data_IF_501083632455
#
_entry.id   IF_501083632455
#
_cell.length_a   1.000
_cell.length_b   1.000
_cell.length_c   1.000
_cell.angle_alpha   90.00
_cell.angle_beta   90.00
_cell.angle_gamma   90.00
#
_symmetry.space_group_name_H-M   'P 1'
#
loop_
_entity.id
_entity.type
_entity.pdbx_description
1 polymer ?
#
# COMPACT_ATOMS: atom_id res chain seq x y z
N UNK A 1 -8.46 58.85 -34.21
CA UNK A 1 -9.26 58.70 -33.17
C UNK A 1 -9.94 59.92 -32.66
N UNK A 2 -11.27 59.24 -32.59
CA UNK A 2 -12.15 61.04 -32.16
C UNK A 2 -12.42 60.78 -30.67
N UNK A 3 -12.70 62.22 -30.24
CA UNK A 3 -13.10 62.12 -28.69
C UNK A 3 -14.32 63.02 -28.40
N UNK A 4 -15.43 62.00 -27.33
CA UNK A 4 -16.16 62.48 -27.01
C UNK A 4 -15.90 63.81 -26.08
N UNK A 5 -16.10 64.99 -26.11
CA UNK A 5 -16.37 65.91 -25.48
C UNK A 5 -17.98 66.28 -24.84
N UNK A 6 -18.06 66.44 -23.43
CA UNK A 6 -19.03 66.76 -22.72
C UNK A 6 -19.34 68.22 -22.47
N UNK A 7 -19.88 68.56 -23.49
CA UNK A 7 -20.56 70.13 -23.86
C UNK A 7 -20.83 70.61 -22.56
N UNK A 8 -21.15 70.81 -21.34
CA UNK A 8 -21.28 71.41 -19.97
C UNK A 8 -20.29 71.09 -19.29
N UNK A 9 -19.01 70.43 -19.57
CA UNK A 9 -18.00 71.20 -19.37
C UNK A 9 -16.79 71.83 -19.56
N UNK A 10 -15.86 72.57 -19.25
CA UNK A 10 -14.57 73.70 -20.11
C UNK A 10 -13.81 72.24 -20.54
N UNK A 11 -12.59 73.33 -21.60
CA UNK A 11 -11.86 72.00 -22.33
C UNK A 11 -11.14 71.57 -20.93
N UNK A 12 -10.48 72.58 -20.13
CA UNK A 12 -9.50 71.95 -19.26
C UNK A 12 -10.32 70.75 -18.60
N UNK A 13 -11.77 70.84 -17.94
CA UNK A 13 -12.07 69.55 -17.39
C UNK A 13 -12.65 68.06 -17.95
N UNK A 14 -12.43 68.33 -19.47
CA UNK A 14 -12.75 67.15 -20.66
C UNK A 14 -11.18 66.75 -20.42
N UNK A 15 -10.06 67.61 -20.89
CA UNK A 15 -8.78 67.30 -20.81
C UNK A 15 -8.08 66.02 -20.16
N UNK A 16 -8.83 67.03 -18.54
CA UNK A 16 -8.54 66.56 -17.17
C UNK A 16 -8.82 64.79 -17.03
N UNK A 17 -10.44 64.74 -17.41
CA UNK A 17 -10.98 63.64 -17.63
C UNK A 17 -10.36 62.45 -18.19
N UNK A 18 -9.87 62.60 -19.50
CA UNK A 18 -9.20 61.37 -20.25
C UNK A 18 -7.94 61.78 -20.32
N UNK A 19 -7.20 62.23 -19.17
CA UNK A 19 -5.96 62.38 -18.74
C UNK A 19 -5.61 61.08 -17.68
N UNK A 20 -6.97 61.96 -16.61
CA UNK A 20 -7.18 60.68 -15.75
C UNK A 20 -6.90 59.48 -15.86
N UNK A 21 -8.29 58.99 -16.82
CA UNK A 21 -8.57 57.77 -17.75
C UNK A 21 -7.38 56.91 -18.04
N UNK A 22 -6.23 57.86 -18.24
CA UNK A 22 -4.98 57.15 -19.27
C UNK A 22 -4.30 57.01 -18.20
N UNK A 23 -4.26 58.14 -17.24
CA UNK A 23 -3.34 57.28 -16.08
C UNK A 23 -3.68 55.85 -15.01
N UNK A 24 -4.89 55.64 -14.93
CA UNK A 24 -5.87 54.34 -14.11
C UNK A 24 -5.66 53.03 -15.47
N UNK A 25 -6.15 53.63 -16.53
CA UNK A 25 -5.64 52.63 -17.69
C UNK A 25 -4.17 52.31 -17.82
N UNK A 26 -3.23 53.04 -17.39
CA UNK A 26 -1.63 52.48 -17.45
C UNK A 26 -1.49 52.22 -16.05
N UNK A 27 -2.03 52.60 -15.01
CA UNK A 27 -2.03 51.89 -14.02
C UNK A 27 -2.23 50.30 -14.08
N UNK A 28 -3.54 50.03 -14.57
CA UNK A 28 -3.73 48.56 -14.72
C UNK A 28 -3.06 47.98 -15.44
N UNK A 29 -2.81 48.50 -16.25
CA UNK A 29 -2.29 47.63 -17.91
C UNK A 29 -0.74 47.28 -16.68
N UNK A 30 -0.35 47.74 -16.04
CA UNK A 30 1.13 47.61 -15.08
C UNK A 30 0.76 45.97 -14.39
N UNK A 31 -0.18 46.15 -13.78
CA UNK A 31 -0.73 45.31 -12.36
C UNK A 31 -0.79 43.89 -13.54
N UNK A 32 -1.34 43.94 -14.34
CA UNK A 32 -2.13 43.26 -15.36
C UNK A 32 -0.94 42.15 -16.04
N UNK A 33 -0.01 42.93 -16.58
CA UNK A 33 1.66 42.60 -16.80
C UNK A 33 2.07 42.13 -15.50
N UNK A 34 1.91 42.46 -14.54
CA UNK A 34 2.58 41.67 -13.55
C UNK A 34 2.02 40.30 -12.97
N UNK A 35 1.04 40.21 -12.77
CA UNK A 35 0.20 39.07 -13.09
C UNK A 35 0.55 37.81 -13.88
N UNK A 36 0.97 38.44 -14.87
CA UNK A 36 0.86 37.13 -16.13
C UNK A 36 1.99 37.05 -15.71
N UNK A 37 3.40 37.91 -15.51
CA UNK A 37 4.42 37.37 -15.51
C UNK A 37 4.79 36.20 -14.06
N UNK A 38 3.96 36.75 -12.89
CA UNK A 38 3.55 35.96 -11.92
C UNK A 38 3.16 34.35 -12.30
N UNK A 39 2.08 34.48 -13.02
CA UNK A 39 1.43 33.15 -13.45
C UNK A 39 2.30 32.16 -14.13
N UNK A 40 3.13 32.95 -14.91
CA UNK A 40 4.39 32.55 -16.16
C UNK A 40 5.36 31.46 -15.19
N UNK A 41 5.86 32.23 -14.21
CA UNK A 41 6.78 31.50 -13.34
C UNK A 41 6.24 31.04 -12.51
N UNK A 42 5.22 30.49 -11.86
CA UNK A 42 4.17 29.68 -11.27
C UNK A 42 3.81 28.50 -12.39
N UNK A 43 3.78 28.78 -13.42
CA UNK A 43 3.39 27.67 -14.71
C UNK A 43 4.94 26.74 -14.78
N UNK A 44 5.98 28.13 -14.88
CA UNK A 44 7.21 26.86 -15.18
C UNK A 44 7.29 26.30 -13.64
N UNK A 45 7.25 26.17 -12.47
CA UNK A 45 7.55 25.65 -11.80
C UNK A 45 7.34 24.32 -11.34
N UNK A 46 5.61 24.74 -11.64
CA UNK A 46 4.54 23.43 -11.09
C UNK A 46 5.08 22.25 -12.75
N UNK A 47 5.61 22.99 -14.23
CA UNK A 47 5.91 22.12 -14.95
C UNK A 47 6.99 21.48 -14.43
N UNK A 48 8.66 22.10 -14.03
CA UNK A 48 9.51 21.65 -13.39
C UNK A 48 9.01 20.47 -12.43
N UNK A 49 8.21 20.63 -11.52
CA UNK A 49 7.66 19.66 -10.40
C UNK A 49 7.31 18.35 -11.36
N UNK A 50 6.20 19.02 -12.02
CA UNK A 50 5.79 17.37 -12.79
C UNK A 50 6.64 16.71 -13.74
N UNK A 51 7.81 17.37 -14.04
CA UNK A 51 8.61 17.01 -15.15
C UNK A 51 10.13 15.99 -14.16
N UNK A 52 9.97 16.67 -12.88
CA UNK A 52 10.78 15.84 -11.79
C UNK A 52 10.00 14.48 -11.49
N UNK A 53 8.78 15.08 -11.02
CA UNK A 53 7.91 13.31 -10.37
C UNK A 53 8.02 12.48 -11.82
N UNK A 54 7.81 13.33 -12.96
CA UNK A 54 7.85 12.03 -13.98
C UNK A 54 8.84 11.54 -14.32
N UNK A 55 10.70 12.00 -14.15
CA UNK A 55 11.55 11.51 -14.69
C UNK A 55 12.49 10.78 -13.25
N UNK A 56 11.01 10.61 -12.01
CA UNK A 56 11.38 10.26 -10.81
C UNK A 56 10.52 8.58 -10.84
N UNK A 57 9.54 8.83 -11.71
CA UNK A 57 9.09 7.31 -12.29
C UNK A 57 10.25 6.27 -12.72
N UNK A 58 10.74 5.67 -12.05
CA UNK A 58 11.59 4.57 -12.37
C UNK A 58 10.82 3.48 -12.97
N UNK A 59 11.73 3.45 -14.35
CA UNK A 59 10.83 2.03 -14.92
C UNK A 59 10.37 1.25 -13.73
N UNK A 60 8.70 1.16 -14.20
CA UNK A 60 8.43 0.21 -13.38
C UNK A 60 8.55 -1.10 -13.65
N UNK A 61 9.42 -1.82 -12.80
CA UNK A 61 9.66 -3.09 -12.38
C UNK A 61 9.12 -4.06 -13.24
N UNK A 62 9.34 -4.64 -13.70
CA UNK A 62 7.73 -5.97 -14.28
C UNK A 62 7.53 -6.20 -13.43
N UNK A 63 6.13 -6.31 -13.21
CA UNK A 63 5.23 -6.88 -11.76
C UNK A 63 5.61 -8.24 -11.97
N UNK A 64 5.85 -8.96 -11.00
CA UNK A 64 5.96 -10.20 -10.78
C UNK A 64 4.58 -10.81 -10.61
N UNK A 65 3.91 -11.96 -10.70
CA UNK A 65 2.76 -12.87 -10.70
C UNK A 65 2.16 -12.60 -8.73
N UNK A 66 3.37 -12.81 -8.05
CA UNK A 66 2.53 -12.96 -7.29
C UNK A 66 2.40 -11.36 -6.29
N UNK A 67 2.60 -9.86 -7.12
CA UNK A 67 2.53 -8.93 -6.16
C UNK A 67 1.03 -8.26 -6.62
N UNK A 68 0.03 -9.88 -6.56
CA UNK A 68 -1.54 -9.00 -7.15
C UNK A 68 -2.11 -9.97 -5.39
N UNK A 69 -1.05 -10.35 -4.90
CA UNK A 69 -1.30 -11.41 -3.16
C UNK A 69 -0.53 -10.26 -2.45
N UNK A 70 -0.68 -10.84 -1.18
CA UNK A 70 -0.27 -10.23 0.01
C UNK A 70 1.24 -11.18 -0.06
N UNK A 71 2.42 -10.54 0.00
CA UNK A 71 3.42 -11.56 -0.25
C UNK A 71 4.74 -10.72 0.76
N UNK A 72 5.79 -11.92 0.86
CA UNK A 72 7.25 -11.51 1.50
C UNK A 72 8.09 -12.79 1.19
N UNK A 73 9.28 -12.36 1.23
CA UNK A 73 10.15 -13.29 1.19
C UNK A 73 11.08 -13.63 2.34
N UNK A 74 10.86 -15.00 2.95
CA UNK A 74 11.24 -15.14 4.55
C UNK A 74 12.58 -15.08 4.50
N UNK A 75 13.08 -14.89 5.93
CA UNK A 75 14.82 -15.16 5.96
C UNK A 75 15.27 -16.41 5.40
N UNK A 76 14.28 -17.16 5.14
CA UNK A 76 15.80 -18.64 4.41
C UNK A 76 15.08 -18.36 3.00
N UNK A 77 14.60 -16.94 2.42
CA UNK A 77 14.64 -17.01 0.81
C UNK A 77 13.01 -17.98 0.14
N UNK A 78 12.40 -18.25 0.81
CA UNK A 78 11.53 -18.73 0.32
C UNK A 78 10.40 -17.50 0.10
N UNK A 79 9.35 -17.80 -1.09
CA UNK A 79 8.33 -16.83 -1.45
C UNK A 79 6.82 -17.08 -0.43
N UNK A 80 6.41 -16.69 -0.24
CA UNK A 80 5.14 -16.65 0.82
C UNK A 80 3.94 -15.64 0.26
N UNK A 81 3.13 -16.32 -0.21
CA UNK A 81 1.94 -15.50 -0.51
C UNK A 81 0.92 -15.90 -0.13
N UNK A 82 0.16 -14.93 0.35
CA UNK A 82 -1.62 -15.20 0.79
C UNK A 82 -2.45 -13.85 0.67
N UNK A 83 -3.84 -14.57 0.51
CA UNK A 83 -4.89 -13.95 0.07
C UNK A 83 -5.25 -12.78 0.39
N UNK A 84 -6.08 -11.66 -0.24
CA UNK A 84 -6.41 -10.15 0.51
C UNK A 84 -8.14 -10.84 0.79
N UNK A 85 -8.31 -11.64 -0.08
CA UNK A 85 -9.96 -11.58 0.62
C UNK A 85 -10.54 -13.09 -0.25
N UNK A 86 -11.43 -12.91 -0.05
CA UNK A 86 -12.15 -14.80 -0.45
C UNK A 86 -12.07 -15.10 -1.44
N UNK A 87 -11.79 -14.23 -2.60
CA UNK A 87 -11.51 -14.91 -4.12
C UNK A 87 -10.18 -14.84 -4.31
N UNK A 88 -8.99 -14.17 -3.91
CA UNK A 88 -7.99 -14.39 -3.95
C UNK A 88 -7.29 -15.81 -3.44
N UNK A 89 -7.96 -15.94 -1.86
CA UNK A 89 -7.72 -16.93 -0.98
C UNK A 89 -8.15 -18.08 -1.63
N UNK A 90 -8.85 -18.20 -2.73
CA UNK A 90 -9.21 -19.66 -3.82
C UNK A 90 -8.08 -19.19 -4.74
N UNK A 91 -8.00 -18.51 -5.68
CA UNK A 91 -6.52 -18.45 -6.34
C UNK A 91 -5.46 -19.22 -5.58
N UNK A 92 -4.98 -18.32 -4.87
CA UNK A 92 -4.20 -19.15 -4.12
C UNK A 92 -4.12 -20.55 -4.20
N UNK A 93 -5.20 -21.07 -3.11
CA UNK A 93 -5.10 -22.65 -3.03
C UNK A 93 -5.62 -23.50 -4.62
N UNK A 94 -6.30 -22.87 -5.12
CA UNK A 94 -6.73 -23.70 -6.34
C UNK A 94 -5.52 -23.81 -7.80
N UNK A 95 -4.49 -22.20 -7.62
CA UNK A 95 -4.12 -22.18 -8.94
C UNK A 95 -2.87 -22.20 -8.39
N UNK A 96 -2.24 -22.13 -6.56
CA UNK A 96 -1.61 -21.55 -6.84
C UNK A 96 -0.13 -22.31 -5.43
N UNK A 97 -1.22 -23.04 -5.28
CA UNK A 97 -0.69 -24.00 -4.07
C UNK A 97 -0.58 -25.19 -4.67
N UNK A 98 0.67 -25.72 -4.31
CA UNK A 98 0.97 -26.88 -5.31
C UNK A 98 1.78 -27.95 -4.85
N UNK A 99 2.08 -29.38 -4.85
CA UNK A 99 2.00 -30.67 -3.87
C UNK A 99 3.16 -29.96 -2.48
N UNK A 100 4.13 -29.63 -2.98
CA UNK A 100 5.27 -29.81 -2.17
C UNK A 100 5.23 -28.52 -0.90
N UNK A 101 4.68 -27.70 -1.40
CA UNK A 101 3.92 -26.39 -0.72
C UNK A 101 3.19 -26.71 0.82
N UNK A 102 3.29 -25.78 1.58
CA UNK A 102 2.69 -25.79 2.81
C UNK A 102 1.68 -24.48 2.96
N UNK A 103 0.58 -24.86 3.47
CA UNK A 103 -0.50 -24.20 3.53
C UNK A 103 -1.02 -23.63 5.35
N UNK A 104 -1.42 -22.41 5.05
CA UNK A 104 -1.04 -21.65 6.48
C UNK A 104 -2.62 -21.45 6.28
N UNK A 105 -3.56 -21.34 7.94
CA UNK A 105 -4.73 -20.59 7.89
C UNK A 105 -5.03 -20.72 9.55
N UNK A 106 -5.87 -20.03 10.16
CA UNK A 106 -6.28 -20.36 11.50
C UNK A 106 -7.55 -20.56 11.69
N UNK A 107 -8.21 -21.33 12.93
CA UNK A 107 -9.60 -21.49 12.88
C UNK A 107 -10.40 -20.39 13.09
N UNK A 108 -10.46 -18.98 13.21
CA UNK A 108 -10.87 -17.96 13.47
C UNK A 108 -11.54 -17.51 11.87
N UNK A 109 -12.68 -17.35 11.49
CA UNK A 109 -13.06 -16.74 10.41
C UNK A 109 -12.66 -15.89 9.60
N UNK A 110 -12.80 -15.30 8.47
CA UNK A 110 -11.43 -13.76 7.91
C UNK A 110 -10.29 -14.36 8.05
N UNK A 111 -9.73 -15.27 8.42
CA UNK A 111 -7.83 -15.49 8.14
C UNK A 111 -7.94 -15.48 6.58
N UNK A 112 -6.78 -14.89 6.16
CA UNK A 112 -6.17 -15.06 4.71
C UNK A 112 -5.83 -16.83 4.67
N UNK A 113 -5.53 -17.29 3.72
CA UNK A 113 -5.09 -18.87 3.05
C UNK A 113 -3.50 -18.25 2.73
N UNK A 114 -2.44 -18.62 3.57
CA UNK A 114 -1.38 -18.08 3.26
C UNK A 114 -0.56 -19.85 2.81
N UNK A 115 0.50 -20.02 1.62
CA UNK A 115 0.96 -20.57 1.31
C UNK A 115 2.71 -20.24 1.26
N UNK A 116 3.47 -20.97 1.82
CA UNK A 116 5.15 -20.87 1.42
C UNK A 116 5.17 -22.05 0.56
N UNK A 117 5.92 -21.34 -0.55
CA UNK A 117 6.30 -21.95 -1.83
C UNK A 117 7.53 -22.91 -1.79
N UNK A 118 7.66 -24.12 -2.31
CA UNK A 118 8.58 -24.73 -1.62
C UNK A 118 9.19 -25.58 -3.01
N UNK A 119 9.52 -24.99 -3.80
CA UNK A 119 10.15 -25.32 -4.79
C UNK A 119 11.05 -26.31 -5.21
N UNK A 120 11.83 -26.50 -4.30
CA UNK A 120 13.26 -27.57 -4.26
C UNK A 120 12.55 -28.62 -3.45
N UNK A 121 11.57 -29.01 -2.95
CA UNK A 121 10.99 -29.76 -2.53
C UNK A 121 11.51 -30.97 -1.17
N UNK A 122 12.24 -29.45 -0.69
CA UNK A 122 13.48 -29.71 0.57
C UNK A 122 12.74 -29.62 2.45
N UNK A 123 12.95 -29.87 2.86
CA UNK A 123 12.43 -29.60 4.08
C UNK A 123 12.30 -28.15 4.53
N UNK A 124 11.13 -27.61 4.77
CA UNK A 124 11.01 -25.89 5.16
C UNK A 124 11.51 -25.49 6.68
N UNK A 125 13.13 -24.61 6.69
CA UNK A 125 13.00 -24.69 8.09
C UNK A 125 12.15 -23.89 8.79
N UNK A 126 12.02 -24.12 9.93
CA UNK A 126 11.61 -23.77 11.13
C UNK A 126 10.83 -22.13 11.23
N UNK A 127 11.94 -21.58 11.10
CA UNK A 127 12.08 -19.66 11.06
C UNK A 127 10.70 -19.54 10.11
N UNK A 128 11.32 -20.24 8.79
CA UNK A 128 9.89 -19.49 7.59
C UNK A 128 8.57 -19.76 8.28
N UNK A 129 8.26 -21.36 8.65
CA UNK A 129 7.09 -21.54 8.89
C UNK A 129 6.66 -20.56 10.42
N UNK A 130 7.13 -20.24 11.13
CA UNK A 130 7.22 -19.48 11.94
C UNK A 130 7.06 -17.95 11.37
N UNK A 131 7.47 -17.56 10.53
CA UNK A 131 7.26 -16.25 9.61
C UNK A 131 5.92 -16.70 8.93
N UNK A 132 5.73 -17.10 8.31
CA UNK A 132 4.37 -18.11 7.84
C UNK A 132 3.13 -17.42 7.95
N UNK A 133 3.29 -18.38 9.69
CA UNK A 133 2.35 -18.17 10.76
C UNK A 133 2.31 -16.93 11.51
N UNK A 134 3.12 -16.15 11.95
CA UNK A 134 2.74 -14.73 11.87
C UNK A 134 2.26 -14.06 11.00
N UNK A 135 2.65 -13.97 9.70
CA UNK A 135 1.95 -13.52 8.56
C UNK A 135 0.50 -13.72 8.77
N UNK A 136 0.18 -15.04 8.65
CA UNK A 136 -1.35 -15.08 8.22
C UNK A 136 -1.76 -14.67 10.18
N UNK A 137 -1.13 -14.96 11.26
CA UNK A 137 -2.28 -14.45 12.35
C UNK A 137 -2.07 -12.91 12.29
N UNK A 138 -0.78 -11.50 12.02
CA UNK A 138 -1.18 -10.38 11.50
C UNK A 138 -2.16 -10.35 10.74
N UNK A 139 -2.82 -10.93 10.03
CA UNK A 139 -3.70 -10.72 8.90
C UNK A 139 -5.36 -11.15 8.94
N UNK A 140 -5.05 -12.04 10.07
CA UNK A 140 -6.61 -12.62 11.10
C UNK A 140 -7.05 -10.97 11.55
N UNK A 141 -8.46 -12.02 12.34
CA UNK A 141 -9.07 -10.79 12.77
C UNK A 141 -8.29 -10.93 14.36
N UNK A 142 -7.91 -11.47 14.57
CA UNK A 142 -6.46 -11.83 15.98
C UNK A 142 -6.00 -10.03 16.13
N UNK A 143 -5.22 -10.28 15.15
CA UNK A 143 -4.57 -8.31 15.55
C UNK A 143 -5.77 -7.07 15.50
N UNK A 144 -6.24 -7.14 14.76
CA UNK A 144 -7.75 -6.01 15.08
C UNK A 144 -7.93 -6.19 16.55
N UNK A 145 -8.00 -7.31 16.80
CA UNK A 145 -8.87 -7.46 18.65
C UNK A 145 -7.41 -7.15 19.50
N UNK A 146 -5.80 -6.46 18.95
CA UNK A 146 -5.01 -6.74 20.14
C UNK A 146 -4.71 -7.99 20.70
N UNK A 147 -4.66 -9.21 19.83
CA UNK A 147 -4.18 -10.35 20.84
C UNK A 147 -2.85 -10.51 20.29
N UNK A 148 -1.69 -10.65 21.14
CA UNK A 148 -0.51 -10.79 21.05
C UNK A 148 -0.19 -11.92 20.05
N UNK A 149 -1.02 -13.17 20.26
CA UNK A 149 -0.81 -14.26 19.86
C UNK A 149 -1.97 -15.57 19.07
N UNK A 150 -1.71 -15.85 18.56
CA UNK A 150 -3.15 -17.03 17.41
C UNK A 150 -2.60 -18.39 17.18
N UNK A 151 -3.04 -19.27 17.75
CA UNK A 151 -3.17 -20.80 16.97
C UNK A 151 -2.72 -20.28 15.52
N UNK A 152 -2.06 -20.87 14.84
CA UNK A 152 -1.72 -21.17 13.08
C UNK A 152 -2.14 -22.57 13.11
N UNK A 153 -2.53 -23.26 12.05
CA UNK A 153 -2.16 -24.73 11.34
C UNK A 153 -1.63 -24.92 9.93
N UNK A 154 -1.17 -25.32 10.04
CA UNK A 154 -0.27 -25.97 8.73
C UNK A 154 -0.39 -26.92 8.12
N UNK A 155 -1.14 -27.41 7.04
CA UNK A 155 -1.47 -28.59 6.05
C UNK A 155 -0.92 -28.73 4.66
N UNK A 156 -0.69 -29.62 4.11
CA UNK A 156 -0.24 -29.84 2.76
C UNK A 156 -1.80 -29.41 2.04
N UNK A 157 -1.30 -28.77 0.66
CA UNK A 157 -2.29 -28.24 -0.24
C UNK A 157 -3.32 -29.68 -0.50
N UNK A 158 -3.01 -31.05 -0.57
CA UNK A 158 -4.38 -32.15 -1.08
C UNK A 158 -4.93 -32.22 0.24
N UNK A 159 -4.91 -31.64 1.50
CA UNK A 159 -5.64 -31.76 2.82
C UNK A 159 -6.51 -30.56 2.40
N UNK A 160 -6.68 -29.54 1.49
CA UNK A 160 -7.32 -28.19 1.39
C UNK A 160 -8.53 -28.80 0.27
N UNK A 161 -9.65 -28.91 1.00
CA UNK A 161 -10.75 -29.43 -0.33
C UNK A 161 -11.93 -28.29 -0.27
N UNK A 162 -12.76 -27.95 -1.65
CA UNK A 162 -13.73 -27.26 -1.41
C UNK A 162 -15.21 -28.00 -1.57
N UNK A 163 -15.03 -29.58 -0.96
CA UNK A 163 -16.21 -30.63 -1.39
C UNK A 163 -16.39 -30.39 0.30
N UNK A 164 -17.90 -29.85 0.83
CA UNK A 164 -18.65 -30.17 2.02
C UNK A 164 -19.05 -31.58 2.38
N UNK A 165 -18.73 -31.60 3.61
CA UNK A 165 -19.91 -32.75 4.19
C UNK A 165 -21.17 -32.62 3.43
N UNK A 166 -22.11 -34.38 3.12
CA UNK A 166 -22.99 -34.31 2.16
C UNK A 166 -24.22 -33.52 3.17
N UNK A 167 -24.82 -32.61 2.53
CA UNK A 167 -26.12 -31.97 2.89
C UNK A 167 -25.19 -29.95 3.27
N UNK A 168 -23.92 -29.98 3.29
CA UNK A 168 -23.49 -28.48 3.79
C UNK A 168 -23.36 -27.83 2.46
N UNK A 169 -23.58 -25.97 2.76
CA UNK A 169 -22.80 -25.28 1.81
C UNK A 169 -21.62 -24.58 2.21
N UNK A 170 -20.48 -24.41 1.31
CA UNK A 170 -19.12 -23.99 2.11
C UNK A 170 -19.73 -22.18 1.58
N UNK A 171 -19.12 -20.94 2.34
CA UNK A 171 -19.24 -19.94 1.89
C UNK A 171 -18.16 -19.81 0.67
N UNK A 172 -18.22 -18.81 -0.20
CA UNK A 172 -16.72 -18.08 -1.06
C UNK A 172 -15.74 -17.98 -0.22
N UNK A 173 -14.86 -18.41 -0.71
CA UNK A 173 -13.37 -18.62 0.86
C UNK A 173 -12.60 -20.02 1.51
N UNK A 174 -14.24 -20.31 2.13
CA UNK A 174 -13.98 -21.28 3.16
C UNK A 174 -13.76 -22.54 2.06
N UNK A 175 -12.94 -23.20 2.91
CA UNK A 175 -12.76 -24.65 2.18
C UNK A 175 -12.48 -25.52 3.67
N UNK A 176 -12.67 -26.77 3.24
CA UNK A 176 -12.31 -27.76 4.69
C UNK A 176 -10.92 -28.02 5.03
N UNK A 177 -10.90 -28.80 5.69
CA UNK A 177 -9.44 -29.15 5.98
C UNK A 177 -9.48 -30.53 6.58
N UNK A 178 -8.83 -31.39 5.37
CA UNK A 178 -8.74 -33.35 5.83
C UNK A 178 -7.37 -33.66 6.57
N UNK A 179 -7.61 -34.52 7.09
CA UNK A 179 -6.20 -35.16 8.11
C UNK A 179 -5.89 -34.61 9.11
N UNK A 180 -4.03 -34.29 9.52
CA UNK A 180 -3.91 -33.77 10.57
C UNK A 180 -3.31 -32.73 10.34
N UNK A 181 -3.24 -31.55 11.26
CA UNK A 181 -3.22 -30.20 11.03
C UNK A 181 -1.61 -30.31 12.44
N UNK A 182 -0.89 -29.50 11.98
CA UNK A 182 0.70 -28.63 12.76
C UNK A 182 0.12 -27.48 13.15
N UNK A 183 0.13 -27.20 14.30
CA UNK A 183 -0.50 -25.84 15.40
C UNK A 183 0.88 -25.00 15.44
N UNK A 184 0.87 -24.24 15.19
CA UNK A 184 2.03 -23.11 15.21
C UNK A 184 1.83 -21.93 16.16
N UNK A 185 2.43 -21.16 16.97
CA UNK A 185 1.85 -20.42 18.28
C UNK A 185 2.87 -18.96 17.95
N UNK A 186 2.88 -18.64 16.84
CA UNK A 186 3.77 -17.11 16.14
C UNK A 186 3.13 -16.22 17.63
N UNK A 187 4.39 -15.37 17.81
CA UNK A 187 4.40 -13.92 18.34
C UNK A 187 3.95 -13.13 17.51
N UNK A 188 3.18 -12.21 17.26
CA UNK A 188 2.96 -11.30 16.04
C UNK A 188 3.70 -10.00 16.25
N UNK A 189 4.55 -10.42 15.30
CA UNK A 189 5.74 -9.00 15.14
C UNK A 189 5.68 -8.95 13.21
N UNK A 190 5.15 -7.23 13.14
CA UNK A 190 5.64 -7.31 11.44
C UNK A 190 5.55 -5.79 11.48
N UNK A 191 6.47 -5.64 9.79
CA UNK A 191 7.32 -4.38 9.71
C UNK A 191 7.05 -4.33 7.56
N UNK A 192 7.08 -3.29 7.70
CA UNK A 192 6.98 -2.79 6.21
C UNK A 192 8.48 -2.39 5.90
N UNK A 193 9.34 -2.34 4.41
CA UNK A 193 10.50 -2.12 3.84
C UNK A 193 11.08 -2.11 2.20
N UNK A 194 11.65 -2.16 2.09
CA UNK A 194 11.69 -1.77 0.60
C UNK A 194 12.80 -3.15 0.22
N UNK A 195 12.09 -3.44 -0.42
CA UNK A 195 13.15 -4.76 -0.96
C UNK A 195 12.93 -4.92 -2.25
N UNK A 196 14.02 -4.46 -3.40
CA UNK A 196 14.48 -4.50 -4.47
C UNK A 196 13.93 -3.78 -5.48
N UNK A 197 13.63 -2.40 -4.87
CA UNK A 197 12.46 -1.41 -5.29
C UNK A 197 11.07 -1.96 -5.30
N UNK A 198 10.64 -3.10 -3.95
CA UNK A 198 9.19 -3.16 -4.09
C UNK A 198 9.02 -2.66 -2.19
N UNK A 199 7.79 -2.03 -2.30
CA UNK A 199 6.93 -2.27 -1.06
C UNK A 199 6.72 -4.09 -0.68
N UNK A 200 7.60 -4.19 0.84
CA UNK A 200 7.57 -5.64 1.02
C UNK A 200 6.89 -5.67 2.40
N UNK A 201 6.15 -6.17 2.76
CA UNK A 201 5.54 -6.21 4.32
C UNK A 201 5.10 -7.19 4.63
N UNK A 202 6.01 -7.90 5.92
CA UNK A 202 6.13 -8.82 6.18
C UNK A 202 6.47 -9.01 8.19
N UNK A 203 7.23 -11.05 8.58
CA UNK A 203 7.16 -10.91 9.97
C UNK A 203 8.53 -10.02 9.74
N UNK A 204 8.70 -9.64 11.84
CA UNK A 204 9.68 -8.66 11.57
C UNK A 204 11.05 -9.28 11.18
N UNK A 205 11.46 -10.83 11.52
CA UNK A 205 12.29 -11.32 11.21
C UNK A 205 13.18 -11.75 9.87
N UNK A 206 11.86 -11.73 8.92
CA UNK A 206 11.77 -11.54 7.20
C UNK A 206 12.63 -10.25 6.84
N UNK A 207 11.70 -9.32 7.63
CA UNK A 207 12.15 -7.65 6.75
C UNK A 207 13.07 -7.03 7.27
N UNK A 208 13.64 -7.75 8.58
CA UNK A 208 15.27 -7.15 9.08
C UNK A 208 16.32 -7.70 8.00
N UNK A 209 15.76 -8.95 7.19
CA UNK A 209 17.08 -9.54 7.11
C UNK A 209 17.23 -9.08 5.28
N UNK A 210 15.95 -9.25 5.14
CA UNK A 210 15.97 -8.24 3.35
C UNK A 210 16.43 -6.69 3.25
N UNK A 211 15.57 -6.20 4.25
CA UNK A 211 15.28 -4.53 4.08
C UNK A 211 16.05 -3.70 4.60
N UNK A 212 17.07 -3.06 3.96
CA UNK A 212 18.17 -1.79 4.65
C UNK A 212 17.65 -0.95 5.56
N UNK A 213 16.12 -0.40 5.66
CA UNK A 213 15.35 0.21 5.72
C UNK A 213 14.18 -0.06 6.21
N UNK A 214 13.38 -0.29 7.40
CA UNK A 214 11.95 -0.87 7.49
C UNK A 214 11.15 0.04 9.11
N UNK A 215 9.88 -0.27 8.75
CA UNK A 215 9.06 0.61 9.55
C UNK A 215 8.43 -0.88 10.96
N UNK A 216 8.55 -0.93 11.98
CA UNK A 216 7.93 -1.68 12.42
C UNK A 216 6.42 -1.06 12.83
N UNK A 217 5.81 -2.23 12.56
CA UNK A 217 3.77 -2.32 12.14
C UNK A 217 3.65 -2.71 13.76
N UNK A 218 2.51 -2.06 14.62
CA UNK A 218 1.87 -2.90 15.45
C UNK A 218 0.46 -2.68 15.55
N UNK A 219 0.15 -3.15 16.45
CA UNK A 219 -1.97 -3.39 16.55
C UNK A 219 -1.84 -1.87 17.12
N UNK A 220 -3.33 -1.49 16.33
CA UNK A 220 -4.01 0.02 16.69
C UNK A 220 -5.08 0.65 15.85
N UNK A 221 -5.35 1.82 16.31
CA UNK A 221 -6.84 1.98 15.72
C UNK A 221 -6.69 3.07 15.14
N UNK A 222 -5.32 3.55 13.86
CA UNK A 222 -5.24 4.71 13.65
C UNK A 222 -5.94 4.17 12.09
N UNK A 223 -6.16 5.44 10.99
CA UNK A 223 -6.16 5.51 10.29
C UNK A 223 -5.62 4.80 9.05
N UNK A 224 -5.70 3.82 8.17
CA UNK A 224 -4.96 3.16 7.22
C UNK A 224 -3.92 4.12 6.44
N UNK A 225 -4.78 4.93 5.74
CA UNK A 225 -4.01 6.03 4.96
C UNK A 225 -3.47 7.18 5.53
N UNK A 226 -3.10 7.63 6.94
CA UNK A 226 -2.59 8.25 7.60
C UNK A 226 -1.01 6.97 7.98
N UNK A 227 -1.24 6.12 8.80
CA UNK A 227 -0.23 5.36 8.85
C UNK A 227 1.00 5.36 7.36
N UNK A 228 -0.32 4.75 6.20
CA UNK A 228 0.83 4.55 4.85
C UNK A 228 1.48 6.06 4.50
N UNK A 229 0.80 7.05 4.89
CA UNK A 229 1.56 8.66 4.40
C UNK A 229 2.87 8.70 5.36
N UNK A 230 2.50 8.11 7.04
CA UNK A 230 3.84 8.13 7.33
C UNK A 230 5.10 7.68 7.16
N UNK A 231 4.58 5.95 6.50
CA UNK A 231 5.48 4.66 5.99
C UNK A 231 5.98 5.51 4.64
N UNK A 232 5.00 6.15 4.23
CA UNK A 232 5.62 6.72 2.71
C UNK A 232 6.76 7.58 2.90
N UNK A 233 6.88 8.91 4.28
CA UNK A 233 7.64 9.72 4.50
C UNK A 233 8.73 9.07 5.03
N UNK A 234 8.92 7.55 5.58
CA UNK A 234 10.09 7.46 5.80
C UNK A 234 11.29 6.66 4.88
N UNK A 235 9.83 5.36 4.07
CA UNK A 235 10.59 4.35 3.20
C UNK A 235 10.35 4.99 2.08
N UNK A 236 10.07 6.15 1.08
CA UNK A 236 8.95 6.46 0.16
C UNK A 236 8.55 5.36 -0.21
N UNK A 237 8.21 4.83 -1.85
CA UNK A 237 7.48 3.74 -2.56
C UNK A 237 6.11 4.52 -3.10
N UNK A 238 4.73 4.02 -3.29
CA UNK A 238 4.10 4.60 -3.70
C UNK A 238 2.60 4.07 -2.70
N UNK A 239 2.17 4.86 -2.62
CA UNK A 239 1.06 4.89 -1.47
C UNK A 239 0.21 3.39 -1.59
N UNK A 240 -0.76 3.49 -2.49
CA UNK A 240 -1.12 2.39 -2.73
C UNK A 240 -0.44 0.97 -2.68
N UNK A 241 0.87 0.32 -2.81
CA UNK A 241 1.45 -0.43 -2.42
C UNK A 241 1.86 -0.59 -1.07
N UNK A 242 2.01 0.36 -0.16
CA UNK A 242 2.05 0.73 0.77
C UNK A 242 0.70 0.16 1.89
N UNK A 243 -0.02 0.64 1.15
CA UNK A 243 -1.44 0.15 1.85
C UNK A 243 -2.16 -1.64 1.53
N UNK A 244 -1.57 -1.72 0.32
CA UNK A 244 -1.44 -3.32 0.08
C UNK A 244 -1.34 -3.97 1.34
N UNK A 245 0.04 -3.64 1.52
CA UNK A 245 1.08 -4.51 2.68
C UNK A 245 0.23 -3.98 4.12
N UNK A 246 -0.33 -3.56 4.15
CA UNK A 246 -0.87 -2.72 5.88
C UNK A 246 -1.98 -3.88 6.18
N UNK A 247 -1.99 -4.59 7.52
CA UNK A 247 -2.92 -5.10 8.59
C UNK A 247 -3.47 -3.93 8.38
N UNK A 248 -4.93 -4.04 8.66
CA UNK A 248 -6.16 -3.53 9.02
C UNK A 248 -6.29 -3.11 10.94
N UNK A 249 -6.66 -1.92 11.25
CA UNK A 249 -6.23 -2.17 12.92
C UNK A 249 -4.80 -1.82 13.19
N UNK A 250 -3.97 -1.41 12.77
CA UNK A 250 -2.32 -0.93 12.63
C UNK A 250 -1.96 0.56 13.34
N UNK A 251 -0.89 0.68 13.63
CA UNK A 251 -0.19 1.82 13.76
C UNK A 251 1.09 1.78 13.42
N UNK A 252 2.16 2.76 13.75
CA UNK A 252 3.48 2.74 13.07
C UNK A 252 3.91 2.49 14.93
N UNK A 253 4.84 1.82 15.02
CA UNK A 253 5.86 1.66 16.51
C UNK A 253 6.54 2.72 16.43
N UNK A 254 6.28 3.67 17.35
CA UNK A 254 7.21 4.86 17.61
C UNK A 254 8.55 4.78 17.94
N UNK A 255 9.23 4.73 16.81
CA UNK A 255 10.60 4.40 17.61
C UNK A 255 11.13 6.02 17.96
N UNK A 256 11.25 5.70 19.29
CA UNK A 256 12.05 6.89 19.89
C UNK A 256 13.84 6.67 19.54
#
# INVERSE_FOLDING_TARGET
MEIILDIRKSVEENASHYFEKSKKAKKKLAGAKDAVEMYKHKLGSLKQEKIQEKAVVKKKAKKEWFEKFRWFISSDDYLVIGGRDATTNEIVIKKYAEKNDLVFHTDMAGSPFVVIKNKQAEQIPEATMQEAAVFTAVFSRAWKQGMATLAVFSVKPEQVSKKAKSGEYLAKGAFMIYGETTYHHPEMSYAIGIYQDKVMGGPLSAVKKHCKEYVEIMQGNEKLSDVAKLIKKKLGGELDDILRVLPAGSKVKKQF
#
